data_IF_211962116982
#
_entry.id   IF_211962116982
#
_cell.length_a   1.000
_cell.length_b   1.000
_cell.length_c   1.000
_cell.angle_alpha   90.00
_cell.angle_beta   90.00
_cell.angle_gamma   90.00
#
_symmetry.space_group_name_H-M   'P 1'
#
loop_
_entity.id
_entity.type
_entity.pdbx_description
1 polymer ?
#
# COMPACT_ATOMS: atom_id res chain seq x y z
N UNK A 1 4.56 -11.04 -5.88
CA UNK A 1 5.46 -11.47 -4.79
C UNK A 1 5.35 -9.85 -3.84
N UNK A 2 5.11 -10.35 -2.16
CA UNK A 2 4.89 -8.88 -1.11
C UNK A 2 6.54 -8.89 -1.29
N UNK A 3 6.45 -7.30 -1.52
CA UNK A 3 7.85 -6.45 -0.91
C UNK A 3 7.68 -5.93 0.64
N UNK A 4 9.21 -6.07 0.76
CA UNK A 4 9.68 -5.71 2.26
C UNK A 4 9.03 -5.33 3.22
N UNK A 5 8.41 -3.63 2.47
CA UNK A 5 7.64 -2.79 2.81
C UNK A 5 6.11 -3.40 3.17
N UNK A 6 5.59 -4.19 1.99
CA UNK A 6 4.04 -4.60 2.37
C UNK A 6 4.39 -5.59 3.49
N UNK A 7 5.11 -6.11 3.80
CA UNK A 7 5.30 -7.44 5.03
C UNK A 7 5.24 -6.41 6.51
N UNK A 8 5.87 -5.91 6.05
CA UNK A 8 5.83 -4.42 7.71
C UNK A 8 4.44 -3.88 7.46
N UNK A 9 3.94 -3.64 6.22
CA UNK A 9 2.65 -2.67 7.03
C UNK A 9 1.52 -4.00 7.02
N UNK A 10 1.76 -5.00 6.63
CA UNK A 10 0.79 -5.82 7.35
C UNK A 10 0.81 -6.52 8.32
N UNK A 11 1.84 -6.51 9.01
CA UNK A 11 2.17 -7.19 10.47
C UNK A 11 1.88 -5.78 11.12
N UNK A 12 2.01 -4.61 10.63
CA UNK A 12 1.12 -3.68 11.64
C UNK A 12 -0.64 -3.56 11.75
N UNK A 13 -1.05 -3.67 10.30
CA UNK A 13 -2.29 -4.55 10.37
C UNK A 13 -2.84 -5.23 11.41
N UNK A 14 -2.01 -6.52 11.33
CA UNK A 14 -2.76 -7.84 12.20
C UNK A 14 -2.43 -7.24 13.32
N UNK A 15 -1.65 -5.99 14.02
CA UNK A 15 -1.41 -5.78 15.30
C UNK A 15 -2.86 -5.23 15.81
N UNK A 16 -3.14 -4.09 14.99
CA UNK A 16 -4.42 -3.69 15.39
C UNK A 16 -5.94 -4.39 15.60
N UNK A 17 -5.74 -5.73 15.29
CA UNK A 17 -6.58 -6.40 15.56
C UNK A 17 -6.45 -7.26 16.25
N UNK A 18 -4.94 -7.51 16.76
CA UNK A 18 -4.78 -8.75 17.84
C UNK A 18 -4.69 -7.57 19.31
N UNK A 19 -4.87 -6.36 18.99
CA UNK A 19 -4.72 -5.69 20.29
C UNK A 19 -5.60 -4.66 20.10
N UNK A 20 -7.20 -4.94 20.36
CA UNK A 20 -7.62 -3.96 19.83
C UNK A 20 -7.98 -2.75 21.16
N UNK A 21 -7.17 -2.72 22.24
CA UNK A 21 -6.39 -1.68 23.25
C UNK A 21 -5.26 -0.87 22.26
N UNK A 22 -5.41 -1.02 21.69
CA UNK A 22 -3.71 0.14 20.61
C UNK A 22 -3.96 1.34 20.03
N UNK A 23 -3.73 2.29 20.75
CA UNK A 23 -4.13 3.29 20.39
C UNK A 23 -3.41 4.49 19.25
N UNK A 24 -2.19 3.55 19.26
CA UNK A 24 -1.33 3.91 17.97
C UNK A 24 -0.62 3.07 17.44
N UNK A 25 -0.59 2.72 15.86
CA UNK A 25 0.42 1.86 15.66
C UNK A 25 1.32 2.61 14.22
N UNK A 26 2.85 2.59 14.58
CA UNK A 26 3.53 3.15 13.72
C UNK A 26 3.77 2.54 13.03
N UNK A 27 4.28 2.16 11.40
CA UNK A 27 5.43 1.50 10.54
C UNK A 27 6.41 2.79 10.39
N UNK A 28 7.52 2.11 10.63
CA UNK A 28 9.24 2.47 10.52
C UNK A 28 8.87 3.82 11.49
N UNK A 29 8.85 3.29 13.21
CA UNK A 29 9.15 4.19 13.89
C UNK A 29 10.59 4.46 14.22
N UNK A 30 10.76 6.04 14.86
CA UNK A 30 12.06 6.03 14.96
C UNK A 30 12.25 6.32 16.26
N UNK A 31 12.76 5.07 17.81
CA UNK A 31 12.68 4.81 18.80
C UNK A 31 14.19 5.47 19.38
N UNK A 32 14.12 5.99 20.24
CA UNK A 32 15.47 6.14 21.32
C UNK A 32 16.15 4.54 21.24
N UNK A 33 17.45 4.68 21.06
CA UNK A 33 18.82 4.02 21.48
C UNK A 33 19.22 4.78 22.51
N UNK A 34 19.58 3.97 23.67
CA UNK A 34 20.30 4.47 25.19
C UNK A 34 21.80 4.11 24.85
N UNK A 35 21.96 2.95 24.24
CA UNK A 35 23.52 2.60 24.38
C UNK A 35 24.33 3.42 22.98
N UNK A 36 23.03 4.24 21.83
CA UNK A 36 24.19 4.45 20.82
C UNK A 36 24.00 5.96 20.81
N UNK A 37 23.12 6.22 21.86
CA UNK A 37 22.69 7.85 21.79
C UNK A 37 21.76 8.78 20.97
N UNK A 38 21.15 7.75 20.09
CA UNK A 38 20.38 8.39 19.22
C UNK A 38 19.23 7.71 18.45
N UNK A 39 18.32 8.06 18.07
CA UNK A 39 16.80 7.75 17.70
C UNK A 39 17.59 6.47 16.53
N UNK A 40 16.72 5.04 16.21
CA UNK A 40 16.66 4.14 15.58
C UNK A 40 15.49 3.65 15.18
N UNK A 41 15.48 3.21 13.45
CA UNK A 41 14.59 2.46 13.19
C UNK A 41 13.76 1.23 13.83
N UNK A 42 12.75 1.47 14.14
CA UNK A 42 11.57 0.31 14.31
C UNK A 42 10.48 -0.25 13.29
N UNK A 43 10.68 -1.22 12.71
CA UNK A 43 9.73 -1.87 11.65
C UNK A 43 8.08 -1.40 12.10
N UNK A 44 7.97 -1.44 13.43
CA UNK A 44 6.26 -1.68 13.75
C UNK A 44 6.26 -1.60 15.01
N UNK A 45 5.88 -0.40 15.67
CA UNK A 45 5.48 -0.44 16.97
C UNK A 45 4.21 0.09 17.13
N UNK A 46 3.61 -0.45 18.61
CA UNK A 46 2.37 -0.42 19.27
C UNK A 46 2.20 0.29 20.02
N UNK A 47 1.55 1.36 21.24
CA UNK A 47 1.29 2.32 21.82
C UNK A 47 -0.02 1.57 22.26
N UNK A 48 0.07 0.92 23.76
CA UNK A 48 -1.10 0.88 24.56
C UNK A 48 -1.09 2.08 26.03
N UNK A 49 -1.97 2.32 25.75
CA UNK A 49 -2.48 3.37 27.08
C UNK A 49 -3.05 2.70 28.24
N UNK A 50 -2.92 2.73 29.46
CA UNK A 50 -4.19 2.29 30.50
C UNK A 50 -5.49 2.79 30.40
N UNK A 51 -6.57 3.08 31.44
CA UNK A 51 -7.27 3.64 31.30
C UNK A 51 -7.71 4.89 31.69
N UNK A 52 -6.27 6.03 32.10
CA UNK A 52 -5.82 6.84 32.73
C UNK A 52 -5.25 8.17 31.58
N UNK A 53 -5.09 6.99 30.62
CA UNK A 53 -4.26 7.46 29.14
C UNK A 53 -2.69 7.87 29.04
N UNK A 54 -2.08 6.73 30.14
CA UNK A 54 -0.81 6.67 30.43
C UNK A 54 -0.56 5.55 29.50
N UNK A 55 1.10 5.86 29.00
CA UNK A 55 1.62 4.85 28.46
C UNK A 55 1.61 3.09 29.28
N UNK A 56 1.19 1.82 28.83
CA UNK A 56 0.96 1.19 29.79
C UNK A 56 1.81 -0.36 29.10
N UNK A 57 1.44 -0.49 27.45
CA UNK A 57 2.42 -1.05 27.05
C UNK A 57 3.47 -0.43 25.84
N UNK A 58 4.58 -0.40 25.30
CA UNK A 58 5.12 -0.15 24.26
C UNK A 58 5.56 -1.39 23.60
N UNK A 59 5.12 -1.78 22.75
CA UNK A 59 5.41 -2.92 21.53
C UNK A 59 6.75 -3.05 20.77
N UNK A 60 7.40 -3.41 20.35
CA UNK A 60 8.52 -3.25 19.20
C UNK A 60 8.53 -4.32 18.46
N UNK A 61 8.24 -4.04 16.91
CA UNK A 61 8.65 -5.64 16.02
C UNK A 61 9.42 -5.64 14.48
N UNK A 62 10.32 -6.44 15.10
CA UNK A 62 10.74 -6.31 13.84
C UNK A 62 10.46 -7.45 12.97
N UNK A 63 10.49 -7.06 11.52
CA UNK A 63 10.01 -7.79 10.12
C UNK A 63 10.92 -7.94 9.23
N UNK A 64 11.43 -9.31 8.64
CA UNK A 64 12.49 -9.52 8.30
C UNK A 64 11.33 -10.51 6.87
N UNK A 65 11.91 -9.88 5.53
CA UNK A 65 11.55 -10.65 4.15
C UNK A 65 12.73 -11.28 3.64
N UNK A 66 13.28 -12.46 3.95
CA UNK A 66 14.55 -13.03 3.41
C UNK A 66 14.23 -13.98 3.10
N UNK A 67 15.04 -14.60 1.78
CA UNK A 67 15.10 -15.97 1.54
C UNK A 67 15.67 -17.21 2.00
N UNK A 68 16.55 -16.85 3.13
CA UNK A 68 16.44 -17.77 3.67
C UNK A 68 16.25 -17.84 5.70
N UNK A 69 15.91 -18.87 6.16
CA UNK A 69 15.74 -18.65 7.74
C UNK A 69 16.62 -17.87 8.67
N UNK A 70 16.50 -17.23 9.36
CA UNK A 70 17.11 -16.21 9.84
C UNK A 70 18.04 -17.22 10.89
N UNK A 71 19.32 -16.71 10.90
CA UNK A 71 19.98 -17.18 11.97
C UNK A 71 20.58 -16.61 13.00
N UNK A 72 21.23 -17.42 14.21
CA UNK A 72 21.71 -16.97 15.54
C UNK A 72 22.40 -15.52 15.29
N UNK A 73 23.29 -15.00 14.37
CA UNK A 73 23.69 -13.58 14.33
C UNK A 73 22.61 -12.64 14.24
N UNK A 74 21.89 -13.11 13.27
CA UNK A 74 21.13 -11.83 12.70
C UNK A 74 20.05 -11.80 13.96
N UNK A 75 19.56 -12.82 14.47
CA UNK A 75 18.33 -12.25 15.79
C UNK A 75 19.27 -12.04 16.69
N UNK A 76 20.14 -12.52 17.01
CA UNK A 76 21.44 -11.81 18.54
C UNK A 76 21.76 -10.40 17.97
N UNK A 77 21.40 -9.98 16.98
CA UNK A 77 21.91 -8.49 16.29
C UNK A 77 20.59 -7.61 16.23
N UNK A 78 19.22 -8.36 16.50
CA UNK A 78 18.33 -7.34 16.58
C UNK A 78 17.71 -7.77 18.36
N UNK A 79 17.43 -8.72 18.48
CA UNK A 79 17.70 -8.75 20.17
C UNK A 79 18.57 -7.50 21.30
N UNK A 80 19.96 -7.35 20.20
CA UNK A 80 20.65 -6.40 21.20
C UNK A 80 20.08 -4.78 20.90
N UNK A 81 19.64 -4.56 19.57
CA UNK A 81 19.05 -3.42 19.01
C UNK A 81 17.60 -3.33 20.11
N UNK A 82 16.93 -4.13 20.01
CA UNK A 82 15.49 -3.87 21.06
C UNK A 82 15.87 -3.88 22.39
N UNK A 83 17.05 -4.49 22.94
CA UNK A 83 17.30 -3.96 24.44
C UNK A 83 18.00 -3.19 24.63
N UNK A 84 18.73 -2.22 23.49
CA UNK A 84 19.31 -0.82 24.00
C UNK A 84 17.93 -0.02 23.89
N UNK A 85 15.96 -0.48 23.59
CA UNK A 85 15.47 0.51 23.99
C UNK A 85 14.74 0.49 25.19
N UNK A 86 14.62 1.34 26.44
CA UNK A 86 14.27 0.84 27.61
C UNK A 86 12.90 1.15 27.23
N UNK A 87 12.22 2.06 26.52
CA UNK A 87 10.89 2.13 26.43
C UNK A 87 10.00 0.93 26.08
N UNK A 88 10.46 -0.31 25.32
CA UNK A 88 10.60 -1.12 24.56
C UNK A 88 9.75 -2.09 25.99
N UNK A 89 8.58 -2.20 26.05
CA UNK A 89 7.97 -3.44 27.24
C UNK A 89 7.74 -5.09 26.48
N UNK A 90 7.61 -5.14 25.23
CA UNK A 90 7.36 -6.10 24.58
C UNK A 90 8.38 -6.58 23.03
N UNK A 91 9.00 -7.11 22.84
CA UNK A 91 9.59 -7.57 21.96
C UNK A 91 9.17 -8.81 21.13
N UNK A 92 9.04 -8.29 19.32
CA UNK A 92 8.97 -9.43 18.58
C UNK A 92 9.60 -9.67 17.41
N UNK A 93 9.85 -10.56 16.76
CA UNK A 93 10.30 -10.69 15.60
C UNK A 93 9.57 -11.64 14.46
N UNK A 94 9.17 -11.34 13.02
CA UNK A 94 8.61 -11.86 11.83
C UNK A 94 9.27 -11.62 10.84
N UNK A 95 9.43 -13.54 10.75
CA UNK A 95 9.84 -13.51 9.61
C UNK A 95 9.13 -14.74 8.29
N UNK A 96 9.00 -13.74 7.72
CA UNK A 96 8.75 -15.10 5.99
C UNK A 96 9.64 -15.89 5.83
N UNK A 97 10.96 -16.43 5.99
CA UNK A 97 11.26 -17.53 6.21
C UNK A 97 11.58 -18.48 7.52
N UNK A 98 11.27 -17.56 8.29
CA UNK A 98 11.21 -18.38 9.76
C UNK A 98 12.74 -18.31 10.38
N UNK A 99 13.19 -19.60 11.29
CA UNK A 99 14.73 -19.46 12.20
C UNK A 99 15.63 -20.59 12.62
N UNK A 100 16.21 -20.97 12.13
CA UNK A 100 16.96 -21.60 12.85
C UNK A 100 16.05 -21.87 14.15
N UNK A 101 17.14 -23.18 14.48
CA UNK A 101 16.85 -24.00 16.42
C UNK A 101 17.35 -23.16 17.17
N UNK A 102 18.95 -22.51 16.94
CA UNK A 102 19.38 -21.84 17.42
C UNK A 102 18.95 -20.42 17.72
N UNK A 103 18.65 -19.70 16.86
CA UNK A 103 17.85 -18.71 16.94
C UNK A 103 16.79 -18.59 17.98
N UNK A 104 15.81 -19.52 18.02
CA UNK A 104 14.44 -19.91 18.67
C UNK A 104 14.90 -20.36 20.56
N UNK A 105 15.74 -21.13 20.23
CA UNK A 105 16.62 -21.26 21.48
C UNK A 105 17.12 -19.75 22.08
N UNK A 106 17.60 -18.71 21.58
CA UNK A 106 18.47 -17.45 21.91
C UNK A 106 16.81 -16.48 22.06
N UNK A 107 15.99 -16.72 21.07
CA UNK A 107 15.10 -15.51 21.18
C UNK A 107 14.34 -15.51 22.55
N UNK A 108 13.75 -17.35 22.82
CA UNK A 108 13.28 -17.28 23.84
C UNK A 108 14.10 -16.96 25.45
N UNK A 109 15.54 -16.94 25.26
CA UNK A 109 16.46 -17.10 26.62
C UNK A 109 16.55 -15.54 26.78
N UNK A 110 16.04 -15.00 25.55
CA UNK A 110 15.78 -13.34 26.10
C UNK A 110 14.23 -12.27 25.55
N UNK A 111 13.79 -13.26 26.20
CA UNK A 111 12.33 -12.80 26.04
C UNK A 111 11.57 -12.41 24.73
N UNK A 112 12.06 -12.58 23.63
CA UNK A 112 11.64 -12.17 22.49
C UNK A 112 10.97 -13.34 21.82
N UNK A 113 9.54 -12.63 21.37
CA UNK A 113 9.09 -13.70 20.72
C UNK A 113 9.32 -13.76 19.05
N UNK A 114 9.12 -15.10 18.72
CA UNK A 114 9.60 -14.87 16.94
C UNK A 114 8.04 -15.66 16.52
N UNK A 115 7.72 -14.86 15.23
CA UNK A 115 6.30 -15.27 15.15
C UNK A 115 6.95 -15.32 13.00
N UNK A 116 6.34 -16.88 12.42
CA UNK A 116 6.60 -17.03 10.97
C UNK A 116 5.51 -16.62 10.21
N UNK A 117 5.88 -15.88 8.79
CA UNK A 117 4.95 -15.61 8.37
C UNK A 117 4.64 -16.88 7.36
N UNK A 118 3.49 -17.17 7.15
CA UNK A 118 3.44 -19.01 6.17
C UNK A 118 2.31 -18.39 5.24
N UNK A 119 2.25 -19.41 4.07
CA UNK A 119 1.63 -19.31 3.13
C UNK A 119 0.25 -19.99 3.99
N UNK A 120 -1.11 -19.69 3.49
CA UNK A 120 -2.02 -19.81 4.66
C UNK A 120 -3.10 -20.86 3.28
N UNK A 121 -2.88 -21.98 3.62
CA UNK A 121 -3.77 -22.82 2.55
C UNK A 121 -4.55 -23.97 3.09
N UNK A 122 -4.81 -23.91 4.53
CA UNK A 122 -5.59 -24.97 5.66
C UNK A 122 -6.80 -24.29 5.57
N UNK A 123 -7.78 -25.09 6.15
CA UNK A 123 -8.95 -24.57 6.68
C UNK A 123 -9.19 -23.29 7.37
N UNK A 124 -9.75 -22.17 7.09
CA UNK A 124 -9.60 -21.23 8.85
C UNK A 124 -10.15 -21.76 9.45
N UNK A 125 -11.13 -22.45 9.73
CA UNK A 125 -12.17 -23.25 11.13
C UNK A 125 -10.42 -23.95 11.99
N UNK A 126 -9.20 -24.62 11.19
CA UNK A 126 -8.24 -25.15 12.38
C UNK A 126 -7.28 -24.35 13.16
N UNK A 127 -7.41 -22.87 12.50
CA UNK A 127 -6.82 -22.06 13.30
C UNK A 127 -7.34 -20.53 13.92
N UNK A 128 -8.49 -20.46 13.22
CA UNK A 128 -9.51 -19.84 14.09
C UNK A 128 -10.80 -20.21 14.00
N UNK A 129 -11.20 -20.80 15.12
CA UNK A 129 -12.23 -21.87 15.87
C UNK A 129 -13.55 -20.99 15.37
N UNK A 130 -13.40 -19.34 15.57
CA UNK A 130 -15.19 -18.66 15.62
C UNK A 130 -15.27 -19.03 14.19
N UNK A 131 -14.55 -19.31 13.21
CA UNK A 131 -15.08 -19.58 11.72
C UNK A 131 -15.21 -21.26 10.93
N UNK A 132 -16.07 -21.47 11.99
CA UNK A 132 -16.64 -23.19 11.57
C UNK A 132 -17.67 -23.34 9.96
N UNK A 133 -16.87 -24.36 9.69
CA UNK A 133 -17.44 -24.76 8.40
C UNK A 133 -16.82 -23.82 7.16
N UNK A 134 -15.94 -23.29 7.61
CA UNK A 134 -15.44 -22.18 6.26
C UNK A 134 -14.22 -23.48 6.20
N UNK A 135 -14.04 -23.03 4.16
CA UNK A 135 -12.92 -23.93 4.09
C UNK A 135 -11.55 -22.97 3.75
N UNK A 136 -10.63 -23.45 2.97
CA UNK A 136 -9.66 -22.45 2.82
C UNK A 136 -9.60 -20.95 2.69
N UNK A 137 -8.85 -20.45 3.16
CA UNK A 137 -8.74 -18.64 2.56
C UNK A 137 -9.29 -18.81 1.20
N UNK A 138 -8.82 -19.16 0.15
CA UNK A 138 -9.33 -18.71 -0.96
C UNK A 138 -10.33 -19.77 -1.43
N UNK A 139 -11.41 -20.23 -0.93
CA UNK A 139 -12.31 -20.68 -0.82
C UNK A 139 -13.52 -19.62 0.14
N UNK A 140 -12.88 -19.05 1.21
CA UNK A 140 -13.51 -17.97 1.11
C UNK A 140 -13.52 -16.59 1.13
N UNK A 141 -12.39 -15.87 0.51
CA UNK A 141 -12.23 -14.98 -0.69
C UNK A 141 -11.46 -15.21 -2.13
N UNK A 142 -12.26 -15.70 -3.06
CA UNK A 142 -11.71 -16.40 -4.46
C UNK A 142 -11.12 -15.22 -5.31
N UNK A 143 -11.77 -14.01 -5.07
CA UNK A 143 -11.59 -12.99 -5.76
C UNK A 143 -11.59 -12.01 -5.48
N UNK A 144 -11.57 -10.38 -5.36
CA UNK A 144 -12.06 -9.32 -5.31
C UNK A 144 -11.75 -8.76 -6.62
N UNK A 145 -12.94 -7.83 -7.64
CA UNK A 145 -12.27 -6.78 -8.11
C UNK A 145 -12.29 -5.77 -8.18
N UNK A 146 -11.10 -5.17 -8.97
CA UNK A 146 -10.92 -3.73 -8.79
C UNK A 146 -11.63 -3.10 -10.43
N UNK A 147 -11.72 -1.83 -10.59
CA UNK A 147 -12.91 -1.46 -11.60
C UNK A 147 -11.80 -0.14 -12.09
N UNK A 148 -11.36 0.01 -13.29
CA UNK A 148 -11.04 0.77 -13.00
C UNK A 148 -11.04 2.16 -14.25
N UNK A 149 -11.57 3.01 -14.18
CA UNK A 149 -12.10 4.00 -15.73
C UNK A 149 -10.53 4.49 -16.37
N UNK A 150 -10.77 4.28 -17.85
CA UNK A 150 -9.73 4.98 -18.22
C UNK A 150 -10.33 5.39 -19.53
N UNK A 151 -8.94 6.40 -20.61
CA UNK A 151 -9.41 6.52 -21.69
C UNK A 151 -8.79 5.79 -23.02
N UNK A 152 -9.25 5.31 -23.48
CA UNK A 152 -8.90 4.24 -24.62
C UNK A 152 -8.39 4.49 -25.55
N UNK A 153 -8.84 5.88 -26.17
CA UNK A 153 -8.62 6.37 -27.68
C UNK A 153 -8.90 8.03 -27.15
N UNK A 154 -7.75 8.65 -26.90
CA UNK A 154 -8.01 10.04 -26.69
C UNK A 154 -7.21 11.32 -27.31
N UNK A 155 -7.42 12.26 -27.52
CA UNK A 155 -6.67 13.45 -28.30
C UNK A 155 -6.69 14.41 -26.46
N UNK A 156 -5.53 15.35 -26.35
CA UNK A 156 -5.38 16.30 -25.56
C UNK A 156 -5.21 17.39 -26.10
N UNK A 157 -5.51 18.75 -25.58
CA UNK A 157 -5.60 19.92 -26.15
C UNK A 157 -4.93 20.85 -25.00
N UNK A 158 -4.26 21.40 -24.69
CA UNK A 158 -3.67 22.18 -23.52
C UNK A 158 -3.78 23.52 -23.84
N UNK A 159 -4.41 24.77 -22.70
CA UNK A 159 -4.75 25.99 -22.82
C UNK A 159 -3.69 26.57 -22.09
N UNK A 160 -2.95 27.63 -22.58
CA UNK A 160 -2.09 28.40 -21.89
C UNK A 160 -2.88 30.14 -21.68
N UNK A 161 -3.53 30.52 -20.94
CA UNK A 161 -3.89 32.16 -21.16
C UNK A 161 -2.47 32.75 -20.86
N UNK A 162 -1.57 32.30 -20.87
CA UNK A 162 -0.46 33.48 -20.91
C UNK A 162 0.32 33.10 -21.74
N UNK A 163 0.42 32.20 -22.95
CA UNK A 163 0.48 31.44 -23.54
C UNK A 163 0.62 31.86 -25.10
N UNK A 164 1.11 31.20 -26.87
CA UNK A 164 0.53 31.00 -27.70
C UNK A 164 -0.92 30.52 -27.99
N UNK A 165 -1.68 31.13 -28.80
CA UNK A 165 -3.05 30.34 -29.39
C UNK A 165 -3.18 29.06 -29.39
N UNK A 166 -1.57 28.46 -30.09
CA UNK A 166 -1.77 27.08 -30.67
C UNK A 166 -0.23 26.58 -30.01
N UNK A 167 0.06 25.53 -30.08
CA UNK A 167 1.75 24.81 -29.69
C UNK A 167 1.70 23.38 -29.77
N UNK A 168 2.55 22.55 -30.39
CA UNK A 168 3.01 21.29 -30.20
C UNK A 168 4.29 20.77 -29.47
N UNK A 169 3.28 19.94 -28.94
CA UNK A 169 4.89 19.08 -28.10
C UNK A 169 4.99 17.54 -28.63
N UNK A 170 6.11 17.02 -28.18
CA UNK A 170 6.53 15.48 -28.09
C UNK A 170 6.27 14.87 -26.93
N UNK A 171 6.19 14.03 -26.26
CA UNK A 171 6.40 13.22 -25.38
C UNK A 171 7.16 13.47 -24.35
N UNK A 172 8.55 13.46 -25.06
CA UNK A 172 9.85 13.99 -24.18
C UNK A 172 9.82 15.39 -23.64
N UNK A 173 8.68 16.23 -24.46
CA UNK A 173 9.45 17.93 -24.15
C UNK A 173 8.95 18.42 -22.75
N UNK A 174 10.71 18.86 -22.27
CA UNK A 174 10.79 19.36 -20.84
C UNK A 174 9.46 19.69 -20.57
N UNK A 175 9.18 19.91 -19.17
CA UNK A 175 8.39 20.71 -18.15
C UNK A 175 9.46 21.62 -17.63
N UNK A 176 8.79 22.94 -16.96
CA UNK A 176 9.49 24.27 -16.72
C UNK A 176 8.39 24.66 -15.33
N UNK A 177 9.25 25.33 -14.49
CA UNK A 177 9.30 25.78 -13.25
C UNK A 177 8.81 27.79 -13.60
N UNK A 178 7.86 28.54 -13.16
CA UNK A 178 7.71 29.39 -13.36
C UNK A 178 9.16 30.12 -13.98
N UNK A 179 10.34 29.83 -12.86
CA UNK A 179 11.68 30.54 -13.00
C UNK A 179 12.33 29.78 -14.25
N UNK A 180 11.84 29.28 -15.11
CA UNK A 180 12.49 28.24 -16.27
C UNK A 180 13.48 27.37 -16.09
N UNK A 181 13.39 26.83 -14.48
CA UNK A 181 14.51 25.44 -13.98
C UNK A 181 13.37 24.15 -14.44
N UNK A 182 13.77 22.98 -14.39
CA UNK A 182 12.98 21.73 -14.63
C UNK A 182 12.27 21.45 -13.53
N UNK A 183 10.64 20.93 -13.96
CA UNK A 183 10.19 20.87 -12.59
C UNK A 183 10.44 20.19 -12.69
N UNK A 184 10.39 19.94 -10.98
CA UNK A 184 10.29 18.53 -9.86
C UNK A 184 9.52 17.62 -10.18
N UNK A 185 8.54 17.62 -9.96
CA UNK A 185 7.36 16.54 -10.14
C UNK A 185 7.20 15.88 -11.64
N UNK A 186 7.37 16.55 -12.71
CA UNK A 186 6.92 16.03 -13.78
C UNK A 186 8.08 16.55 -14.88
N UNK A 187 8.90 15.75 -15.13
CA UNK A 187 10.13 16.12 -15.79
C UNK A 187 9.97 16.20 -17.49
N UNK A 188 9.19 15.79 -17.78
CA UNK A 188 8.68 15.73 -19.00
C UNK A 188 6.90 15.52 -19.46
N UNK A 189 6.52 16.19 -20.66
CA UNK A 189 5.29 15.42 -20.90
C UNK A 189 4.73 14.69 -21.09
N UNK A 190 5.07 13.31 -21.29
CA UNK A 190 4.68 11.86 -20.90
C UNK A 190 4.25 11.62 -19.64
N UNK A 191 4.85 12.15 -18.81
CA UNK A 191 5.17 12.03 -17.53
C UNK A 191 3.61 13.00 -16.46
N UNK A 192 3.28 13.80 -17.48
CA UNK A 192 2.62 14.72 -17.20
C UNK A 192 0.80 14.74 -17.73
N UNK A 193 1.16 13.98 -18.74
CA UNK A 193 -0.04 13.36 -19.67
C UNK A 193 -0.17 12.50 -18.58
N UNK A 194 -0.12 11.24 -18.54
CA UNK A 194 -0.17 9.93 -17.84
C UNK A 194 -0.71 10.84 -16.18
N UNK A 195 -0.38 11.85 -15.74
CA UNK A 195 -1.23 12.08 -14.39
C UNK A 195 -2.32 12.54 -14.66
N UNK A 196 -2.13 13.74 -15.29
CA UNK A 196 -3.57 14.51 -15.92
C UNK A 196 -4.79 13.28 -16.21
N UNK A 197 -4.20 12.42 -17.26
CA UNK A 197 -5.42 11.37 -18.16
C UNK A 197 -5.78 10.76 -16.09
N UNK A 198 -4.96 10.41 -15.47
CA UNK A 198 -5.21 9.65 -13.87
C UNK A 198 -6.10 10.68 -13.26
N UNK A 199 -5.49 12.12 -13.08
CA UNK A 199 -6.76 12.39 -12.74
C UNK A 199 -8.02 12.57 -13.44
N UNK A 200 -7.92 12.68 -14.35
CA UNK A 200 -9.67 13.12 -15.34
C UNK A 200 -10.38 11.69 -15.11
N UNK A 201 -10.12 10.23 -14.96
CA UNK A 201 -10.49 9.40 -14.94
C UNK A 201 -10.77 9.66 -13.58
N UNK A 202 -10.10 9.94 -12.46
CA UNK A 202 -10.44 9.62 -10.96
C UNK A 202 -11.66 10.88 -10.34
N UNK A 203 -11.50 12.04 -11.16
CA UNK A 203 -12.68 12.87 -10.99
C UNK A 203 -14.10 12.27 -12.23
N UNK A 204 -13.94 11.48 -13.01
CA UNK A 204 -15.08 10.85 -13.64
C UNK A 204 -15.69 9.82 -13.18
N UNK A 205 -14.33 9.01 -12.58
CA UNK A 205 -14.77 7.55 -12.47
C UNK A 205 -16.17 7.43 -11.11
N UNK A 206 -16.38 8.45 -10.47
CA UNK A 206 -17.67 8.83 -9.41
C UNK A 206 -18.94 9.76 -10.02
N UNK A 207 -18.55 10.25 -11.36
CA UNK A 207 -20.13 10.41 -11.81
C UNK A 207 -20.59 9.46 -12.35
N UNK A 208 -22.21 10.36 -12.49
CA UNK A 208 -23.23 9.33 -12.86
C UNK A 208 -22.94 8.78 -13.91
N UNK A 209 -22.70 9.42 -15.69
CA UNK A 209 -22.44 8.78 -16.69
C UNK A 209 -21.46 7.31 -16.52
N UNK A 210 -20.60 7.60 -15.95
CA UNK A 210 -19.44 6.73 -15.69
C UNK A 210 -20.07 5.74 -14.79
N UNK A 211 -20.74 5.56 -13.53
CA UNK A 211 -21.50 4.81 -12.66
C UNK A 211 -22.43 4.28 -13.38
N UNK A 212 -23.15 5.19 -14.49
CA UNK A 212 -24.47 4.03 -15.30
C UNK A 212 -23.91 3.18 -16.40
N UNK A 213 -22.91 3.43 -16.56
CA UNK A 213 -22.48 2.55 -17.50
C UNK A 213 -21.49 1.37 -16.86
N UNK A 214 -21.22 1.57 -15.38
CA UNK A 214 -20.22 0.63 -14.71
C UNK A 214 -21.74 -0.57 -14.36
N UNK A 215 -22.47 -0.46 -13.92
CA UNK A 215 -23.89 -0.85 -13.42
C UNK A 215 -24.90 -1.22 -14.90
N UNK A 216 -24.98 -0.61 -15.75
CA UNK A 216 -25.63 -0.98 -17.12
C UNK A 216 -25.28 -2.54 -17.75
N UNK A 217 -24.18 -2.12 -18.00
CA UNK A 217 -23.32 -2.91 -19.42
C UNK A 217 -22.44 -3.85 -18.60
N UNK A 218 -22.66 -5.16 -19.40
CA UNK A 218 -21.60 -6.57 -19.13
C UNK A 218 -20.52 -6.01 -19.24
N UNK A 219 -19.48 -6.78 -18.99
CA UNK A 219 -18.16 -6.77 -19.09
C UNK A 219 -17.63 -8.06 -20.32
N UNK A 220 -17.84 -7.97 -21.36
CA UNK A 220 -16.89 -8.60 -22.41
C UNK A 220 -15.66 -9.36 -21.72
N UNK A 221 -15.49 -11.04 -22.09
CA UNK A 221 -14.38 -11.46 -21.96
C UNK A 221 -13.26 -11.09 -23.11
N UNK A 222 -13.23 -10.46 -23.80
CA UNK A 222 -12.90 -10.46 -25.56
C UNK A 222 -11.45 -10.54 -25.21
N UNK A 223 -10.53 -9.44 -23.94
CA UNK A 223 -9.58 -9.56 -24.28
C UNK A 223 -8.39 -10.12 -22.85
N UNK A 224 -8.28 -11.79 -23.40
CA UNK A 224 -7.27 -12.60 -22.67
C UNK A 224 -6.08 -11.87 -22.09
N UNK A 225 -5.68 -11.04 -23.40
CA UNK A 225 -3.80 -10.73 -22.89
C UNK A 225 -3.24 -10.17 -22.15
N UNK A 226 -4.22 -9.11 -21.45
CA UNK A 226 -3.91 -8.46 -20.37
C UNK A 226 -4.25 -8.73 -19.10
N UNK A 227 -5.17 -9.83 -19.16
CA UNK A 227 -6.11 -10.50 -17.67
C UNK A 227 -7.37 -8.89 -17.09
N UNK A 228 -7.40 -8.13 -18.17
CA UNK A 228 -8.93 -7.32 -17.84
C UNK A 228 -9.57 -7.54 -19.04
N UNK A 229 -11.03 -7.80 -17.96
CA UNK A 229 -12.35 -7.45 -18.49
C UNK A 229 -13.06 -6.10 -18.72
N UNK A 230 -13.27 -6.13 -20.00
CA UNK A 230 -13.58 -4.53 -21.09
C UNK A 230 -14.81 -4.26 -20.95
N UNK A 231 -15.33 -3.09 -20.31
CA UNK A 231 -16.55 -2.76 -21.00
C UNK A 231 -16.93 -2.10 -21.64
N UNK A 232 -18.19 -1.56 -22.60
CA UNK A 232 -17.98 -1.16 -23.59
C UNK A 232 -17.19 0.87 -23.55
N UNK A 233 -17.03 0.68 -24.27
CA UNK A 233 -16.18 2.63 -24.86
C UNK A 233 -17.63 3.71 -25.08
N UNK A 234 -17.55 4.38 -24.54
CA UNK A 234 -18.53 5.83 -24.91
C UNK A 234 -17.61 7.04 -25.16
N UNK A 235 -18.40 8.25 -26.21
CA UNK A 235 -17.56 9.04 -26.02
C UNK A 235 -18.10 10.25 -25.13
N UNK A 236 -16.48 11.22 -24.54
CA UNK A 236 -16.33 12.46 -23.61
C UNK A 236 -15.41 13.12 -23.80
N UNK A 237 -16.11 14.26 -23.35
CA UNK A 237 -15.16 15.10 -23.12
C UNK A 237 -14.76 15.61 -22.00
N UNK A 238 -13.89 16.14 -21.20
CA UNK A 238 -13.58 16.59 -19.78
C UNK A 238 -12.16 17.56 -20.09
N UNK A 239 -12.79 18.79 -19.55
CA UNK A 239 -11.42 19.99 -19.27
C UNK A 239 -11.36 20.13 -17.66
N UNK A 240 -9.92 20.05 -17.25
CA UNK A 240 -9.30 20.31 -16.15
C UNK A 240 -9.18 21.22 -16.07
N UNK A 241 -8.75 22.16 -14.71
CA UNK A 241 -7.74 23.41 -14.21
C UNK A 241 -6.45 22.80 -13.51
N UNK A 242 -5.84 23.23 -14.82
CA UNK A 242 -4.14 22.84 -14.18
C UNK A 242 -3.47 23.71 -13.36
N UNK A 243 -4.10 24.87 -13.26
CA UNK A 243 -3.14 25.80 -12.71
C UNK A 243 -2.11 25.79 -11.33
N UNK A 244 -3.05 24.90 -10.66
CA UNK A 244 -2.39 24.48 -9.59
C UNK A 244 -0.94 23.56 -9.83
N UNK A 245 -0.81 23.11 -10.78
CA UNK A 245 0.75 22.17 -10.94
C UNK A 245 1.75 22.91 -11.71
N UNK A 246 1.80 24.33 -11.81
CA UNK A 246 2.76 25.02 -12.12
C UNK A 246 3.82 24.59 -13.21
N UNK A 247 2.98 23.87 -13.94
CA UNK A 247 4.04 23.29 -15.24
C UNK A 247 4.13 24.34 -16.44
N UNK A 248 5.11 24.40 -16.81
CA UNK A 248 5.31 25.30 -17.78
C UNK A 248 5.89 24.96 -18.74
N UNK A 249 5.70 25.25 -19.96
CA UNK A 249 6.34 24.79 -21.57
C UNK A 249 7.05 25.91 -21.69
N UNK A 250 8.61 25.63 -22.43
CA UNK A 250 9.61 26.97 -23.17
C UNK A 250 9.71 26.87 -24.49
N UNK A 251 9.56 27.42 -25.28
CA UNK A 251 9.11 27.53 -26.94
C UNK A 251 10.98 28.62 -27.51
N UNK A 252 11.24 28.33 -28.23
CA UNK A 252 12.75 28.83 -28.66
C UNK A 252 12.16 30.38 -28.49
N UNK A 253 12.90 31.70 -28.45
CA UNK A 253 12.68 33.26 -28.43
C UNK A 253 11.67 33.21 -27.03
N UNK A 254 11.01 32.82 -26.60
CA UNK A 254 9.96 33.16 -25.45
C UNK A 254 9.91 32.65 -24.04
N UNK A 255 9.26 33.57 -23.24
CA UNK A 255 9.32 33.41 -21.66
C UNK A 255 8.81 31.69 -21.40
N UNK A 256 8.85 31.07 -20.40
CA UNK A 256 8.07 29.94 -19.79
C UNK A 256 6.53 30.38 -20.05
N UNK A 257 5.86 29.90 -20.32
CA UNK A 257 4.55 29.94 -20.26
C UNK A 257 3.70 28.36 -19.70
N UNK A 258 2.51 29.30 -18.60
CA UNK A 258 1.76 28.20 -17.87
C UNK A 258 1.06 27.42 -18.77
N UNK A 259 0.61 26.00 -18.51
CA UNK A 259 -0.32 25.50 -18.90
C UNK A 259 -1.57 25.70 -17.87
N UNK A 260 -2.58 26.04 -17.96
CA UNK A 260 -3.85 26.75 -17.20
C UNK A 260 -4.99 25.74 -17.66
N UNK A 261 -5.10 24.68 -18.68
CA UNK A 261 -6.35 23.99 -18.75
C UNK A 261 -6.12 22.92 -19.50
N UNK A 262 -6.44 21.89 -19.34
CA UNK A 262 -6.83 20.60 -20.57
C UNK A 262 -7.92 20.29 -20.83
N UNK A 263 -8.03 20.14 -22.35
CA UNK A 263 -9.26 19.39 -22.86
C UNK A 263 -8.98 17.79 -23.08
N UNK A 264 -9.26 16.96 -22.70
CA UNK A 264 -9.38 15.70 -23.09
C UNK A 264 -10.69 15.44 -23.68
N UNK A 265 -10.33 14.69 -24.76
CA UNK A 265 -11.66 14.19 -25.50
C UNK A 265 -11.71 12.53 -26.55
N UNK A 266 -12.39 11.77 -26.21
CA UNK A 266 -11.79 10.62 -26.68
C UNK A 266 -12.98 9.76 -26.06
N UNK A 267 -12.80 8.33 -26.17
CA UNK A 267 -14.03 7.32 -25.44
C UNK A 267 -13.02 6.72 -24.16
N UNK A 268 -13.94 7.03 -23.53
CA UNK A 268 -13.62 6.13 -21.93
C UNK A 268 -14.23 4.95 -21.78
N UNK A 269 -13.95 3.93 -20.79
CA UNK A 269 -13.85 2.61 -20.95
C UNK A 269 -13.82 2.08 -19.70
N UNK A 270 -14.47 1.17 -19.11
CA UNK A 270 -14.62 0.52 -17.70
C UNK A 270 -13.25 -0.84 -18.17
N UNK A 271 -12.16 -1.24 -17.19
CA UNK A 271 -11.46 -2.33 -17.48
C UNK A 271 -11.96 -2.63 -15.89
N UNK A 272 -12.14 -4.07 -15.84
CA UNK A 272 -12.10 -4.59 -14.87
C UNK A 272 -11.01 -5.98 -14.75
N UNK A 273 -10.64 -5.46 -13.38
CA UNK A 273 -9.81 -6.68 -12.98
C UNK A 273 -10.34 -7.35 -12.09
N UNK A 274 -9.98 -8.91 -12.32
CA UNK A 274 -10.21 -10.15 -11.48
C UNK A 274 -8.59 -10.39 -10.37
N UNK A 275 -8.73 -10.31 -9.17
CA UNK A 275 -7.78 -9.97 -8.39
C UNK A 275 -8.02 -11.37 -7.49
N UNK A 276 -6.46 -12.17 -7.35
CA UNK A 276 -6.86 -13.17 -6.43
C UNK A 276 -5.63 -12.49 -5.17
N UNK A 277 -6.31 -12.43 -3.62
CA UNK A 277 -4.92 -12.20 -3.07
C UNK A 277 -4.33 -13.12 -2.49
N UNK A 278 -3.26 -13.03 -2.24
CA UNK A 278 -2.42 -14.29 -1.07
C UNK A 278 -2.92 -13.91 -0.06
N UNK A 279 -2.54 -14.95 0.56
CA UNK A 279 -3.29 -15.43 2.14
C UNK A 279 -1.88 -16.13 2.95
N UNK A 280 -1.70 -15.47 4.22
CA UNK A 280 -0.95 -15.45 5.17
C UNK A 280 -1.38 -15.74 6.38
N UNK A 281 -0.83 -16.63 7.39
CA UNK A 281 -1.11 -16.70 8.68
C UNK A 281 0.56 -16.55 9.17
N UNK A 282 -0.52 -16.15 10.65
CA UNK A 282 0.92 -15.58 11.31
C UNK A 282 0.99 -16.45 12.40
N UNK A 283 2.13 -17.31 12.57
CA UNK A 283 2.54 -18.50 13.93
C UNK A 283 3.30 -18.84 14.28
N UNK A 284 3.19 -18.26 15.79
CA UNK A 284 4.04 -18.09 16.87
C UNK A 284 5.38 -19.91 16.48
N UNK A 285 6.81 -19.25 16.32
CA UNK A 285 7.66 -19.85 16.08
C UNK A 285 8.08 -21.09 17.21
N UNK A 286 8.17 -22.61 16.79
CA UNK A 286 7.73 -23.45 17.62
C UNK A 286 6.76 -23.62 18.82
N UNK A 287 5.56 -23.05 18.53
CA UNK A 287 4.31 -23.25 18.68
C UNK A 287 2.78 -23.48 17.78
N UNK A 288 1.67 -24.04 18.46
CA UNK A 288 0.71 -23.94 17.41
C UNK A 288 -0.34 -22.25 17.95
N UNK A 289 0.32 -21.03 18.51
CA UNK A 289 -0.18 -19.84 18.88
C UNK A 289 -0.33 -19.30 17.56
N UNK A 290 -1.34 -18.66 17.10
CA UNK A 290 -1.83 -17.95 15.74
C UNK A 290 -1.86 -16.78 16.45
N UNK A 291 -1.23 -15.91 15.89
CA UNK A 291 -1.08 -14.18 16.11
C UNK A 291 -2.35 -13.48 15.23
N UNK A 292 -2.52 -14.03 14.06
CA UNK A 292 -3.26 -13.24 13.20
C UNK A 292 -3.43 -14.40 11.65
N UNK A 293 -4.31 -14.31 11.40
CA UNK A 293 -4.51 -14.29 9.40
C UNK A 293 -4.72 -13.12 8.44
N UNK A 294 -4.03 -13.33 7.27
CA UNK A 294 -4.41 -12.07 6.34
C UNK A 294 -4.67 -12.36 4.66
N UNK A 295 -5.27 -11.62 4.08
CA UNK A 295 -5.19 -11.70 2.89
C UNK A 295 -4.91 -10.42 2.59
N UNK A 296 -3.84 -10.08 1.32
CA UNK A 296 -3.25 -9.26 0.61
C UNK A 296 -3.34 -9.13 -1.25
N UNK A 297 -3.67 -8.20 -1.50
CA UNK A 297 -3.35 -8.01 -2.70
C UNK A 297 -3.45 -6.64 -3.86
N UNK A 298 -2.47 -6.31 -4.32
CA UNK A 298 -2.66 -4.64 -4.89
C UNK A 298 -3.89 -4.87 -6.26
N UNK A 299 -4.21 -4.02 -5.79
CA UNK A 299 -5.60 -3.75 -6.74
C UNK A 299 -5.54 -2.62 -7.54
N UNK A 300 -4.36 -1.72 -7.38
CA UNK A 300 -3.88 -0.51 -8.22
C UNK A 300 -3.19 -0.68 -9.43
N UNK A 301 -3.22 0.05 -10.59
CA UNK A 301 -2.78 0.23 -11.77
C UNK A 301 -0.96 0.87 -11.38
N UNK A 302 -0.31 0.13 -10.40
CA UNK A 302 1.35 0.29 -10.19
C UNK A 302 1.34 1.20 -9.55
N UNK A 303 0.28 1.73 -8.63
CA UNK A 303 0.52 2.99 -7.40
C UNK A 303 0.26 2.77 -6.22
N UNK A 304 0.45 1.69 -6.40
CA UNK A 304 0.62 1.22 -4.65
C UNK A 304 -0.02 0.68 -3.78
N UNK A 305 -1.64 1.19 -4.37
CA UNK A 305 -3.05 0.82 -3.94
C UNK A 305 -3.32 -0.87 -3.39
N UNK A 306 -3.38 -1.23 -2.27
CA UNK A 306 -3.29 -2.60 -1.42
C UNK A 306 -4.79 -2.78 -0.74
N UNK A 307 -4.88 -4.29 -0.62
CA UNK A 307 -6.15 -4.19 -0.55
C UNK A 307 -5.62 -5.11 0.94
N UNK A 308 -5.78 -5.46 1.97
CA UNK A 308 -5.84 -6.14 2.88
C UNK A 308 -7.12 -6.58 3.73
N UNK A 309 -7.37 -7.73 4.54
CA UNK A 309 -8.19 -8.30 4.90
C UNK A 309 -7.53 -9.08 6.14
N UNK A 310 -7.95 -8.81 7.57
CA UNK A 310 -7.09 -9.17 8.40
C UNK A 310 -8.35 -10.03 9.63
N UNK A 311 -7.84 -11.04 9.89
CA UNK A 311 -8.36 -12.17 10.87
C UNK A 311 -8.04 -12.13 12.26
N UNK A 312 -8.73 -11.84 13.02
CA UNK A 312 -8.23 -12.12 14.56
C UNK A 312 -7.90 -13.32 14.99
N UNK A 313 -7.22 -13.65 16.35
CA UNK A 313 -6.94 -15.01 16.85
C UNK A 313 -8.21 -15.36 17.58
N UNK A 314 -9.20 -14.45 17.61
CA UNK A 314 -10.85 -14.67 18.64
C UNK A 314 -11.78 -13.66 17.96
N UNK A 315 -12.82 -14.56 17.84
CA UNK A 315 -14.27 -13.94 17.30
C UNK A 315 -14.38 -13.69 15.96
N UNK A 316 -15.08 -12.97 14.91
CA UNK A 316 -15.48 -13.19 13.68
C UNK A 316 -15.23 -11.94 12.98
N UNK A 317 -15.01 -10.99 13.45
CA UNK A 317 -14.74 -9.56 12.79
C UNK A 317 -13.40 -9.41 12.48
N UNK A 318 -13.47 -9.72 10.95
CA UNK A 318 -12.57 -9.26 10.07
C UNK A 318 -12.45 -7.86 9.52
N UNK A 319 -10.98 -7.61 10.07
CA UNK A 319 -10.69 -5.90 9.33
C UNK A 319 -10.29 -6.28 8.31
N UNK A 320 -10.68 -4.91 7.18
CA UNK A 320 -11.01 -4.99 5.92
C UNK A 320 -10.29 -3.35 5.59
N UNK A 321 -8.93 -3.43 4.93
CA UNK A 321 -8.14 -2.07 4.72
C UNK A 321 -7.64 -1.71 3.17
N UNK A 322 -8.08 -0.98 2.93
CA UNK A 322 -7.96 -0.01 1.59
C UNK A 322 -6.52 1.37 2.10
N UNK A 323 -5.39 0.73 1.57
CA UNK A 323 -4.60 1.61 1.93
C UNK A 323 -3.04 1.83 0.41
N UNK A 324 -2.69 2.95 0.45
CA UNK A 324 -1.93 3.16 -0.37
C UNK A 324 -0.50 3.28 0.23
N UNK A 325 0.40 2.24 -0.30
CA UNK A 325 2.13 2.79 0.16
C UNK A 325 2.60 3.87 -1.07
N UNK A 326 3.01 5.20 -0.15
CA UNK A 326 3.45 5.98 -1.29
C UNK A 326 4.61 5.41 -2.18
N UNK A 327 4.74 6.46 -3.06
CA UNK A 327 6.24 6.28 -3.84
C UNK A 327 7.53 5.88 -3.18
N UNK A 328 7.34 7.19 -2.65
CA UNK A 328 8.60 7.53 -1.69
C UNK A 328 8.76 6.59 -0.64
N UNK A 329 7.56 5.54 -0.26
CA UNK A 329 7.89 4.79 0.66
C UNK A 329 8.12 3.33 0.26
N UNK A 330 7.83 2.95 -0.91
CA UNK A 330 8.12 1.65 -1.30
C UNK A 330 9.44 0.88 -1.00
N UNK A 331 10.58 1.68 -0.53
CA UNK A 331 11.55 1.10 -0.07
C UNK A 331 12.17 1.69 1.29
N UNK A 332 11.40 2.24 1.87
CA UNK A 332 11.62 2.83 3.17
C UNK A 332 10.15 3.28 3.67
N UNK A 333 9.65 2.60 4.59
CA UNK A 333 8.50 3.35 5.19
C UNK A 333 9.28 4.18 6.55
N UNK A 334 8.90 5.45 6.67
CA UNK A 334 9.21 6.35 8.24
C UNK A 334 7.79 6.50 8.61
N UNK A 335 7.61 6.74 9.81
CA UNK A 335 6.31 7.37 10.57
C UNK A 335 5.54 7.12 10.22
N UNK A 336 5.23 5.82 9.40
CA UNK A 336 3.09 5.74 9.03
C UNK A 336 2.77 5.34 9.89
N UNK A 337 1.61 6.30 10.00
CA UNK A 337 0.62 5.69 11.48
C UNK A 337 -0.91 4.84 10.96
N UNK A 338 -1.06 4.25 10.91
CA UNK A 338 -2.23 2.96 10.78
C UNK A 338 -3.33 3.45 11.63
N UNK A 339 -4.10 4.22 11.01
CA UNK A 339 -5.65 4.62 11.68
C UNK A 339 -6.03 3.64 12.22
N UNK A 340 -6.17 3.54 13.39
CA UNK A 340 -7.40 2.98 14.47
C UNK A 340 -9.05 3.51 13.99
N UNK A 341 -9.77 2.80 13.31
CA UNK A 341 -11.16 3.24 13.40
C UNK A 341 -11.69 3.94 14.83
N UNK A 342 -12.07 5.56 14.65
CA UNK A 342 -12.21 5.96 16.29
C UNK A 342 -13.73 4.96 16.93
#
# INVERSE_FOLDING_TARGET
>A
MLTPMMVQYLVGLCCLRHDPEAVDITVGDMVSDEAAGKERDVDVTVTINDSNGELSEFKAFEVKNEGKPLDVVTVEQIILKLTDMPKVTHKAIFSTSGYTKGAQAKAKKHGVDLYSILPWNRPIAENFPDFPKVGTPGEFLTYFQSNLLYWAEWQIQFIATTGPESFSYKDETPLFSAEGKKHQQYPAMREYLDKVLMRSTGILCTQNPARTVLNTFPFNMNNEDDGYLVGPAWPHTHTIDLSNDEAYLKLEGRPPFRLDFVTISGQLQWRKRIIKPHFYIFERSGGKEIFAGAAIADYGVDDGRMFAMTFPDKGREVGIHQFQIPEKQRNLIRGLKIQTEP
#
